data_IF_598234469955
#
_entry.id   IF_598234469955
#
_cell.length_a   1.000
_cell.length_b   1.000
_cell.length_c   1.000
_cell.angle_alpha   90.00
_cell.angle_beta   90.00
_cell.angle_gamma   90.00
#
_symmetry.space_group_name_H-M   'P 1'
#
loop_
_entity.id
_entity.type
_entity.pdbx_description
1 polymer ?
#
# COMPACT_ATOMS: atom_id res chain seq x y z
N UNK A 1 -9.05 -18.53 39.54
CA UNK A 1 -9.10 -17.53 40.60
C UNK A 1 -7.25 -16.72 40.82
N UNK A 2 -6.65 -17.85 41.39
CA UNK A 2 -5.19 -17.69 42.43
C UNK A 2 -4.34 -16.72 41.17
N UNK A 3 -4.04 -17.39 39.60
CA UNK A 3 -3.65 -16.69 39.21
C UNK A 3 -3.87 -15.09 38.68
N UNK A 4 -5.18 -14.86 38.87
CA UNK A 4 -5.66 -13.16 38.89
C UNK A 4 -5.33 -12.44 39.58
N UNK A 5 -5.49 -13.09 40.87
CA UNK A 5 -4.53 -12.35 42.46
C UNK A 5 -2.87 -12.42 41.87
N UNK A 6 -2.61 -13.29 41.74
CA UNK A 6 -1.10 -13.09 41.55
C UNK A 6 -0.85 -11.62 40.50
N UNK A 7 -1.40 -11.54 39.18
CA UNK A 7 -1.40 -10.32 38.71
C UNK A 7 -1.46 -9.01 38.80
N UNK A 8 -2.52 -9.14 39.52
CA UNK A 8 -3.14 -7.57 40.41
C UNK A 8 -2.09 -7.45 41.43
N UNK A 9 -1.32 -7.98 42.28
CA UNK A 9 -0.52 -7.72 43.16
C UNK A 9 0.35 -7.13 42.62
N UNK A 10 1.01 -7.76 41.53
CA UNK A 10 2.39 -7.79 40.66
C UNK A 10 2.50 -6.70 39.91
N UNK A 11 1.06 -5.92 39.35
CA UNK A 11 0.92 -4.47 38.72
C UNK A 11 0.91 -3.39 40.00
N UNK A 12 -0.19 -3.22 41.26
CA UNK A 12 0.52 -2.76 42.24
C UNK A 12 1.42 -2.46 43.02
N UNK A 13 2.45 -3.71 43.10
CA UNK A 13 4.05 -3.59 43.58
C UNK A 13 4.88 -2.46 42.45
N UNK A 14 4.67 -2.95 41.13
CA UNK A 14 5.42 -2.18 40.17
C UNK A 14 5.02 -0.69 40.36
N UNK A 15 3.69 -0.03 39.82
CA UNK A 15 3.40 0.98 40.42
C UNK A 15 3.45 2.31 41.32
N UNK A 16 3.04 1.04 43.06
CA UNK A 16 4.13 1.94 43.99
C UNK A 16 5.34 2.23 43.84
N UNK A 17 6.33 1.28 43.15
CA UNK A 17 7.76 1.75 43.19
C UNK A 17 7.89 2.52 42.40
N UNK A 18 7.35 2.91 41.06
CA UNK A 18 7.50 3.85 40.35
C UNK A 18 6.86 5.23 40.80
N UNK A 19 6.13 4.72 41.45
CA UNK A 19 5.74 6.35 42.20
C UNK A 19 7.24 7.09 43.54
N UNK A 20 7.64 6.10 44.09
CA UNK A 20 8.52 6.15 45.31
C UNK A 20 9.32 6.85 44.44
N UNK A 21 9.85 6.02 43.26
CA UNK A 21 11.36 6.70 42.69
C UNK A 21 11.34 7.97 41.83
N UNK A 22 9.78 8.28 41.46
CA UNK A 22 9.83 9.55 40.55
C UNK A 22 10.64 9.66 38.96
N UNK A 23 10.93 8.06 38.56
CA UNK A 23 11.75 7.76 37.53
C UNK A 23 10.64 7.18 36.38
N UNK A 24 10.61 7.22 35.24
CA UNK A 24 10.02 6.19 34.20
C UNK A 24 10.95 5.37 34.20
N UNK A 25 10.45 3.98 34.51
CA UNK A 25 11.50 2.90 33.78
C UNK A 25 11.55 2.75 32.44
N UNK A 26 12.24 1.60 31.97
CA UNK A 26 12.70 2.02 30.14
C UNK A 26 12.02 0.76 29.62
N UNK A 27 11.38 0.97 28.50
CA UNK A 27 10.79 -0.42 28.19
C UNK A 27 11.03 -1.79 28.23
N UNK A 28 12.45 -1.80 28.09
CA UNK A 28 13.02 -2.87 28.36
C UNK A 28 12.96 -3.76 28.97
N UNK A 29 12.62 -3.11 30.49
CA UNK A 29 12.66 -4.13 31.68
C UNK A 29 11.22 -4.04 31.92
N UNK A 30 10.16 -4.79 31.00
CA UNK A 30 8.93 -5.25 31.09
C UNK A 30 9.47 -6.54 30.83
N UNK A 31 9.28 -7.58 31.52
CA UNK A 31 8.70 -8.99 30.79
C UNK A 31 7.05 -9.03 30.07
N UNK A 32 7.06 -8.99 29.20
CA UNK A 32 6.00 -9.22 28.21
C UNK A 32 5.87 -10.81 28.29
N UNK A 33 5.74 -11.56 28.52
CA UNK A 33 5.14 -12.69 28.61
C UNK A 33 3.50 -12.63 27.72
N UNK A 34 3.42 -13.45 26.58
CA UNK A 34 2.93 -13.29 25.53
C UNK A 34 2.02 -14.49 26.60
N UNK A 35 0.74 -14.27 26.75
CA UNK A 35 -0.27 -15.04 27.21
C UNK A 35 -1.30 -14.91 26.02
N UNK A 36 -2.06 -15.75 25.37
CA UNK A 36 -2.83 -15.70 24.18
C UNK A 36 -4.78 -15.66 24.98
N UNK A 37 -5.35 -15.27 24.22
CA UNK A 37 -6.73 -15.57 24.53
C UNK A 37 -7.73 -15.51 25.91
N UNK A 38 -8.19 -14.34 25.72
CA UNK A 38 -9.82 -14.00 25.97
C UNK A 38 -11.00 -13.22 25.06
N UNK A 39 -11.68 -14.05 24.94
CA UNK A 39 -13.11 -13.64 24.16
C UNK A 39 -13.61 -12.88 25.32
N UNK A 40 -14.00 -11.40 25.01
CA UNK A 40 -14.79 -10.36 25.62
C UNK A 40 -15.78 -10.32 24.98
N UNK A 41 -17.07 -10.89 24.68
CA UNK A 41 -18.48 -10.45 24.88
C UNK A 41 -18.88 -9.67 25.77
N UNK A 42 -19.78 -8.65 25.60
CA UNK A 42 -20.34 -7.32 26.80
C UNK A 42 -20.27 -6.19 26.36
N UNK A 43 -21.37 -5.62 26.13
CA UNK A 43 -21.44 -4.03 25.95
C UNK A 43 -20.95 -3.19 27.82
N UNK A 44 -20.23 -2.20 27.19
CA UNK A 44 -20.35 -1.10 28.63
C UNK A 44 -20.45 -0.18 27.39
N UNK A 45 -21.60 0.99 28.06
CA UNK A 45 -21.50 2.07 27.91
C UNK A 45 -20.65 2.88 28.12
N UNK A 46 -19.88 3.56 27.34
CA UNK A 46 -18.78 4.72 28.00
C UNK A 46 -19.11 5.66 27.35
N UNK A 47 -18.80 6.35 29.27
CA UNK A 47 -19.47 8.08 29.56
C UNK A 47 -18.81 8.82 28.86
N UNK A 48 -19.33 9.61 28.14
CA UNK A 48 -18.43 10.71 27.72
C UNK A 48 -17.71 11.85 28.36
N UNK A 49 -16.46 11.52 27.79
CA UNK A 49 -15.32 12.68 28.13
C UNK A 49 -15.47 13.46 28.36
N UNK A 50 -15.17 14.47 29.52
CA UNK A 50 -15.52 15.99 29.75
C UNK A 50 -14.71 16.36 29.17
N UNK A 51 -14.53 17.89 28.34
CA UNK A 51 -13.23 18.56 28.42
C UNK A 51 -13.06 19.34 29.16
N UNK A 52 -11.63 19.82 29.72
CA UNK A 52 -11.15 20.57 31.04
C UNK A 52 -11.38 22.26 30.48
N UNK A 53 -12.46 22.32 30.44
CA UNK A 53 -12.36 24.36 29.52
C UNK A 53 -13.39 25.31 30.68
N UNK A 54 -12.36 25.42 31.74
CA UNK A 54 -13.03 27.23 32.14
C UNK A 54 -12.80 26.74 34.25
N UNK A 55 -11.75 27.20 34.38
CA UNK A 55 -11.17 28.08 35.38
C UNK A 55 -11.62 29.37 35.58
N UNK A 56 -12.80 29.87 35.85
CA UNK A 56 -12.48 31.48 36.06
C UNK A 56 -12.97 31.37 38.18
N UNK A 57 -11.80 32.66 37.79
CA UNK A 57 -11.51 32.92 39.22
C UNK A 57 -12.52 33.75 39.96
N UNK A 58 -13.13 33.38 41.25
CA UNK A 58 -14.14 34.05 41.76
C UNK A 58 -13.81 35.31 42.48
N UNK A 59 -13.72 36.27 41.87
CA UNK A 59 -14.15 37.64 42.76
C UNK A 59 -15.56 37.78 43.44
N UNK A 60 -14.98 37.67 45.05
CA UNK A 60 -16.37 38.05 45.46
C UNK A 60 -16.64 39.48 45.37
N UNK A 61 -17.89 39.91 45.19
CA UNK A 61 -17.92 41.47 45.70
C UNK A 61 -19.38 41.14 45.98
N UNK A 62 -20.20 41.91 47.10
CA UNK A 62 -21.44 41.75 47.62
C UNK A 62 -22.43 42.77 47.08
N UNK A 63 -23.71 41.67 47.53
CA UNK A 63 -24.93 42.08 46.74
C UNK A 63 -25.54 43.45 47.52
N UNK A 64 -25.76 44.36 46.42
CA UNK A 64 -26.95 45.00 47.44
C UNK A 64 -28.18 45.29 46.59
N UNK A 65 -28.76 44.97 47.04
CA UNK A 65 -30.89 46.12 46.62
C UNK A 65 -30.77 46.78 45.52
N UNK A 66 -32.31 46.26 45.01
CA UNK A 66 -33.46 46.95 44.43
C UNK A 66 -33.62 47.98 43.43
N UNK A 67 -34.52 47.72 42.78
CA UNK A 67 -35.27 48.65 41.79
C UNK A 67 -36.08 48.20 40.72
N UNK A 68 -37.50 48.26 40.42
CA UNK A 68 -38.93 47.81 40.07
C UNK A 68 -38.85 48.35 38.48
N UNK A 69 -39.65 47.70 37.81
CA UNK A 69 -40.65 47.85 36.67
C UNK A 69 -40.39 48.85 35.48
N UNK A 70 -41.03 47.96 34.61
CA UNK A 70 -41.60 49.47 33.52
C UNK A 70 -41.54 49.25 32.25
N UNK A 71 -42.41 48.83 30.99
CA UNK A 71 -42.79 49.03 29.88
C UNK A 71 -42.00 49.61 28.83
N UNK A 72 -42.78 48.95 27.61
CA UNK A 72 -42.60 48.90 26.14
C UNK A 72 -42.81 50.32 25.88
N UNK A 73 -42.94 50.54 24.70
CA UNK A 73 -42.44 50.36 23.49
C UNK A 73 -41.83 51.41 22.35
N UNK A 74 -41.42 50.62 21.24
CA UNK A 74 -41.36 51.10 19.49
C UNK A 74 -40.50 52.33 19.84
N UNK A 75 -39.50 52.12 19.00
CA UNK A 75 -39.15 53.33 17.86
C UNK A 75 -38.03 52.52 17.05
N UNK A 76 -37.89 52.74 15.65
CA UNK A 76 -37.57 52.77 14.23
C UNK A 76 -36.35 53.97 14.44
N UNK A 77 -35.38 53.28 14.11
CA UNK A 77 -34.36 54.12 13.16
C UNK A 77 -32.96 53.36 13.05
N UNK A 78 -32.67 53.70 11.27
CA UNK A 78 -31.59 53.84 10.59
C UNK A 78 -30.03 53.33 11.25
N UNK A 79 -29.91 52.29 10.42
CA UNK A 79 -28.52 52.02 10.28
C UNK A 79 -27.36 53.00 9.74
N UNK A 80 -26.40 53.06 10.08
CA UNK A 80 -25.42 53.22 9.03
C UNK A 80 -23.87 52.51 9.03
N UNK A 81 -24.10 51.90 7.25
CA UNK A 81 -22.59 51.50 6.96
C UNK A 81 -21.38 51.14 8.30
N UNK A 82 -21.21 49.79 7.71
CA UNK A 82 -19.91 49.51 7.42
C UNK A 82 -18.44 50.49 7.58
N UNK A 83 -17.59 50.52 8.49
CA UNK A 83 -16.51 50.90 8.67
C UNK A 83 -15.60 50.48 9.85
N UNK A 84 -14.85 49.53 9.46
CA UNK A 84 -13.84 49.44 10.87
C UNK A 84 -13.20 48.10 10.76
N UNK A 85 -12.03 47.80 9.76
CA UNK A 85 -10.87 46.83 9.79
C UNK A 85 -10.00 47.51 9.01
N UNK A 86 -8.78 48.59 9.55
CA UNK A 86 -7.90 48.45 9.12
C UNK A 86 -6.70 48.99 10.57
N UNK A 87 -6.65 47.95 11.30
CA UNK A 87 -5.39 48.53 12.70
C UNK A 87 -5.17 47.34 13.20
N UNK A 88 -5.12 45.87 12.83
CA UNK A 88 -3.76 44.49 12.82
C UNK A 88 -2.44 44.64 12.22
N UNK A 89 -2.50 44.95 10.92
CA UNK A 89 -0.85 44.71 10.33
C UNK A 89 -0.02 45.45 10.90
N UNK A 90 -0.06 46.61 11.80
CA UNK A 90 1.11 47.74 12.22
C UNK A 90 1.10 47.22 13.45
N UNK A 91 0.68 46.36 14.36
CA UNK A 91 1.52 45.44 15.24
C UNK A 91 2.64 44.59 15.31
N UNK A 92 2.69 43.64 14.38
CA UNK A 92 3.59 43.01 13.72
C UNK A 92 4.93 43.32 13.17
N UNK A 93 5.09 44.52 12.89
CA UNK A 93 6.50 45.14 11.79
C UNK A 93 7.24 45.53 13.13
N UNK A 94 6.98 45.89 14.33
CA UNK A 94 8.29 46.13 15.03
C UNK A 94 8.95 45.33 16.09
N UNK A 95 8.86 43.84 16.00
CA UNK A 95 9.32 43.17 17.00
C UNK A 95 10.57 42.25 16.06
N UNK A 96 10.91 42.41 14.99
CA UNK A 96 12.00 41.75 14.06
C UNK A 96 13.12 42.60 13.81
N UNK A 97 13.81 43.11 14.94
CA UNK A 97 15.09 43.68 15.28
C UNK A 97 16.04 42.91 16.04
N UNK A 98 15.94 41.62 16.24
CA UNK A 98 17.32 41.01 17.09
C UNK A 98 18.06 40.35 15.67
N UNK A 99 19.58 41.16 16.01
CA UNK A 99 20.40 40.35 14.78
C UNK A 99 20.43 38.88 15.45
N UNK A 100 20.23 37.43 14.25
CA UNK A 100 20.64 36.28 14.48
C UNK A 100 22.51 36.07 14.53
N UNK A 101 21.98 35.71 16.07
CA UNK A 101 23.29 34.95 16.31
C UNK A 101 23.56 33.99 15.71
N UNK A 102 24.79 33.02 15.03
CA UNK A 102 25.06 32.22 14.07
C UNK A 102 24.60 31.55 14.39
N UNK A 103 24.71 29.73 13.75
CA UNK A 103 24.80 28.53 14.46
C UNK A 103 25.62 28.45 15.30
N UNK A 104 25.17 28.05 16.30
CA UNK A 104 26.00 27.50 17.66
C UNK A 104 27.11 26.55 17.19
N UNK A 105 27.98 27.05 17.25
CA UNK A 105 29.84 26.12 17.01
C UNK A 105 29.78 24.73 17.83
N UNK A 106 28.92 24.63 18.87
CA UNK A 106 28.89 23.26 19.53
C UNK A 106 28.41 22.06 18.96
N UNK A 107 27.20 22.68 18.25
CA UNK A 107 25.98 21.91 17.43
C UNK A 107 26.30 21.90 16.02
N UNK A 108 27.60 22.88 15.57
CA UNK A 108 28.06 22.22 13.97
C UNK A 108 29.40 21.47 14.52
N UNK A 109 29.79 21.23 15.41
CA UNK A 109 30.97 20.19 15.78
C UNK A 109 30.18 18.60 16.04
N UNK A 110 28.93 18.83 16.44
CA UNK A 110 28.21 17.79 16.78
C UNK A 110 27.59 16.99 15.93
N UNK A 111 26.66 17.94 14.94
CA UNK A 111 26.69 17.22 13.06
C UNK A 111 27.85 16.53 12.25
N UNK A 112 29.17 17.42 12.65
CA UNK A 112 30.24 16.10 11.89
C UNK A 112 30.75 15.68 12.08
N UNK A 113 30.69 15.24 14.00
CA UNK A 113 30.95 14.04 14.46
C UNK A 113 29.73 12.88 14.19
N UNK A 114 29.14 13.49 14.05
CA UNK A 114 27.62 12.38 13.65
C UNK A 114 27.93 11.57 12.44
N UNK A 115 28.01 12.29 11.16
CA UNK A 115 28.73 12.39 10.06
C UNK A 115 29.91 11.53 10.10
N UNK A 116 30.83 11.73 10.88
CA UNK A 116 31.98 11.32 10.67
C UNK A 116 32.04 9.43 10.81
N UNK A 117 30.53 9.42 12.11
CA UNK A 117 31.06 7.77 12.53
C UNK A 117 30.11 7.08 11.81
N UNK A 118 28.69 7.73 10.96
CA UNK A 118 28.39 7.19 10.17
C UNK A 118 28.81 6.47 8.91
N UNK A 119 30.03 7.60 8.28
CA UNK A 119 30.90 7.21 6.90
C UNK A 119 31.72 6.13 7.35
N UNK A 120 32.08 5.81 9.13
CA UNK A 120 32.78 4.97 9.40
C UNK A 120 32.31 3.38 9.25
N UNK A 121 30.75 3.64 9.93
CA UNK A 121 29.49 2.51 10.05
C UNK A 121 29.90 1.99 8.27
N UNK A 122 29.58 2.61 7.08
CA UNK A 122 29.09 2.41 5.89
C UNK A 122 30.67 1.70 5.43
N UNK A 123 31.90 1.99 5.62
CA UNK A 123 33.46 1.64 5.30
C UNK A 123 33.13 -0.53 5.72
N UNK A 124 32.97 -0.65 6.94
CA UNK A 124 33.16 -1.70 7.91
C UNK A 124 31.79 -2.39 7.47
N UNK A 125 30.37 -1.72 6.77
CA UNK A 125 29.88 -2.39 6.53
C UNK A 125 30.46 -2.86 4.64
N UNK A 126 30.60 -2.36 3.99
CA UNK A 126 31.32 -2.94 2.55
C UNK A 126 32.55 -3.87 3.17
N UNK A 127 33.27 -3.46 3.93
CA UNK A 127 34.44 -4.65 4.35
C UNK A 127 33.97 -5.83 4.77
N UNK A 128 32.76 -6.19 5.43
CA UNK A 128 31.82 -6.98 5.47
C UNK A 128 31.49 -7.80 4.32
N UNK A 129 30.77 -6.95 3.48
CA UNK A 129 30.16 -7.48 2.28
C UNK A 129 31.54 -8.08 1.51
N UNK A 130 32.90 -7.61 0.86
CA UNK A 130 33.89 -8.10 0.31
C UNK A 130 34.03 -9.43 1.28
N UNK A 131 34.30 -9.31 2.05
CA UNK A 131 34.65 -10.33 3.02
C UNK A 131 34.15 -11.81 3.01
N UNK A 132 32.86 -11.23 2.73
CA UNK A 132 31.42 -12.19 2.41
C UNK A 132 31.22 -13.72 1.44
N UNK A 133 32.13 -12.22 -0.12
CA UNK A 133 32.09 -12.68 -1.49
C UNK A 133 33.28 -13.18 -1.30
N UNK A 134 34.15 -13.13 -0.93
CA UNK A 134 35.37 -13.66 -0.86
C UNK A 134 35.35 -15.39 -0.22
N UNK A 135 34.70 -15.27 1.15
CA UNK A 135 34.06 -16.65 1.76
C UNK A 135 33.42 -17.49 0.40
N UNK A 136 33.07 -16.94 -0.43
CA UNK A 136 31.61 -17.68 -0.87
C UNK A 136 32.30 -18.00 -2.35
N UNK A 137 33.42 -17.20 -2.97
CA UNK A 137 34.10 -18.14 -3.97
C UNK A 137 34.97 -19.41 -3.51
N UNK A 138 36.04 -19.44 -2.62
CA UNK A 138 36.25 -20.53 -2.04
C UNK A 138 35.56 -21.86 -1.85
N UNK A 139 34.01 -21.55 -1.73
CA UNK A 139 33.30 -23.26 -2.31
C UNK A 139 33.13 -23.44 -3.41
N UNK A 140 34.14 -23.59 -4.03
CA UNK A 140 34.48 -23.99 -5.46
C UNK A 140 32.40 -24.72 -6.13
N UNK A 141 32.07 -24.62 -7.19
CA UNK A 141 31.05 -25.34 -7.96
C UNK A 141 30.60 -26.58 -7.39
N UNK A 142 31.44 -27.43 -7.41
CA UNK A 142 31.01 -28.51 -6.51
C UNK A 142 29.51 -29.23 -5.47
N UNK A 143 29.79 -27.57 -4.96
CA UNK A 143 28.72 -27.71 -3.56
C UNK A 143 27.54 -27.33 -3.70
N UNK A 144 26.94 -26.74 -5.03
CA UNK A 144 25.97 -26.16 -5.28
C UNK A 144 25.67 -27.52 -5.93
N UNK A 145 26.25 -28.22 -6.57
CA UNK A 145 25.62 -29.83 -7.13
C UNK A 145 25.34 -30.83 -6.43
N UNK A 146 26.28 -31.04 -5.39
CA UNK A 146 25.63 -32.16 -4.22
C UNK A 146 24.06 -31.65 -3.74
N UNK A 147 24.45 -29.69 -3.47
CA UNK A 147 22.79 -29.82 -2.72
C UNK A 147 21.26 -30.27 -4.00
N UNK A 148 21.60 -29.89 -4.75
CA UNK A 148 20.93 -30.57 -5.84
C UNK A 148 20.37 -31.80 -5.59
N UNK A 149 21.52 -32.75 -6.04
CA UNK A 149 21.17 -34.37 -6.22
C UNK A 149 20.36 -34.65 -4.32
N UNK A 150 20.43 -34.44 -3.21
CA UNK A 150 19.79 -34.60 -2.21
C UNK A 150 18.21 -34.09 -2.35
N UNK A 151 17.98 -33.35 -2.70
CA UNK A 151 17.03 -32.26 -2.95
C UNK A 151 16.20 -33.37 -3.55
N UNK A 152 16.18 -33.78 -4.90
CA UNK A 152 15.59 -35.04 -6.09
C UNK A 152 15.30 -35.86 -5.61
N UNK A 153 16.12 -36.79 -4.54
CA UNK A 153 15.99 -38.00 -4.09
C UNK A 153 14.95 -38.25 -2.75
N UNK A 154 14.00 -36.82 -2.43
CA UNK A 154 13.86 -37.16 -1.00
C UNK A 154 12.38 -36.90 -1.62
N UNK A 155 11.86 -36.17 -2.99
CA UNK A 155 10.96 -35.69 -3.39
C UNK A 155 10.18 -37.29 -4.00
N UNK A 156 11.00 -38.16 -4.77
CA UNK A 156 10.22 -39.04 -5.15
C UNK A 156 9.88 -40.26 -4.65
N UNK A 157 10.22 -40.49 -3.04
CA UNK A 157 9.65 -41.21 -2.06
C UNK A 157 8.27 -41.05 -1.43
N UNK A 158 7.59 -39.46 -1.44
CA UNK A 158 6.39 -39.38 -0.81
C UNK A 158 5.39 -39.89 -1.93
N UNK A 159 5.63 -39.54 -3.18
CA UNK A 159 4.71 -39.85 -4.29
C UNK A 159 3.86 -41.32 -4.84
N UNK A 160 4.55 -42.35 -4.01
CA UNK A 160 4.05 -43.90 -4.14
C UNK A 160 3.17 -44.62 -3.07
N UNK A 161 2.99 -43.38 -2.17
CA UNK A 161 2.40 -44.27 -1.06
C UNK A 161 0.87 -43.51 -0.97
N UNK A 162 0.30 -42.52 -1.96
CA UNK A 162 -0.90 -42.30 -1.71
C UNK A 162 -1.99 -42.62 -2.89
N UNK A 163 -1.18 -43.69 -3.31
CA UNK A 163 -1.84 -44.26 -4.71
C UNK A 163 -3.39 -45.52 -4.60
N UNK A 164 -3.32 -46.11 -3.16
CA UNK A 164 -3.53 -46.78 -2.95
C UNK A 164 -5.52 -46.95 -1.84
N UNK A 165 -6.00 -45.80 -2.01
CA UNK A 165 -7.07 -45.50 -1.19
C UNK A 165 -8.38 -45.29 -2.27
N UNK A 166 -9.51 -46.45 -2.71
CA UNK A 166 -10.80 -46.76 -2.44
C UNK A 166 -11.56 -45.01 -4.31
N UNK A 167 -11.64 -46.24 -4.98
CA UNK A 167 -12.06 -45.33 -6.00
C UNK A 167 -13.18 -46.36 -6.34
N UNK A 168 -13.92 -46.49 -6.25
CA UNK A 168 -14.97 -47.26 -6.39
C UNK A 168 -16.63 -46.36 -7.14
N UNK A 169 -16.65 -45.03 -6.58
CA UNK A 169 -17.63 -44.41 -6.99
C UNK A 169 -17.38 -43.69 -8.30
N UNK A 170 -18.02 -44.13 -9.93
CA UNK A 170 -17.86 -42.98 -11.03
C UNK A 170 -18.15 -41.79 -10.72
N UNK A 171 -19.00 -41.53 -10.21
CA UNK A 171 -19.53 -40.16 -10.18
C UNK A 171 -18.35 -39.19 -9.33
N UNK A 172 -17.64 -40.04 -8.67
CA UNK A 172 -16.54 -39.08 -8.20
C UNK A 172 -15.21 -39.03 -9.03
N UNK A 173 -15.21 -40.19 -9.53
CA UNK A 173 -13.97 -40.22 -10.79
C UNK A 173 -14.26 -38.89 -12.07
N UNK A 174 -15.63 -39.15 -12.55
CA UNK A 174 -16.16 -37.78 -13.14
C UNK A 174 -15.56 -36.67 -12.75
N UNK A 175 -16.23 -36.13 -11.58
CA UNK A 175 -16.11 -34.74 -10.93
C UNK A 175 -14.56 -34.68 -10.40
N UNK A 176 -13.78 -35.47 -10.87
CA UNK A 176 -12.28 -35.21 -10.27
C UNK A 176 -11.55 -35.12 -11.35
N UNK A 177 -11.84 -35.64 -12.81
CA UNK A 177 -11.73 -35.69 -14.59
C UNK A 177 -11.92 -34.21 -14.78
N UNK A 178 -13.25 -34.24 -14.55
CA UNK A 178 -13.18 -32.36 -14.86
C UNK A 178 -12.84 -31.33 -14.01
N UNK A 179 -12.39 -31.31 -12.69
CA UNK A 179 -11.48 -30.70 -11.94
C UNK A 179 -10.46 -30.30 -12.40
N UNK A 180 -9.80 -31.50 -13.08
CA UNK A 180 -8.64 -31.89 -13.91
C UNK A 180 -8.29 -31.69 -14.81
N UNK A 181 -9.58 -31.26 -15.41
CA UNK A 181 -9.57 -30.69 -16.94
C UNK A 181 -9.59 -29.40 -17.08
N UNK A 182 -10.36 -28.56 -16.09
CA UNK A 182 -10.30 -27.27 -15.44
C UNK A 182 -9.14 -26.61 -15.39
N UNK A 183 -8.02 -27.06 -13.88
CA UNK A 183 -6.98 -26.96 -13.49
C UNK A 183 -5.72 -26.95 -14.59
N UNK A 184 -6.05 -27.93 -15.87
CA UNK A 184 -4.88 -27.93 -16.66
C UNK A 184 -5.54 -26.58 -17.56
N UNK A 185 -6.87 -26.35 -18.03
CA UNK A 185 -6.84 -25.35 -19.14
C UNK A 185 -6.83 -24.12 -18.06
N UNK A 186 -6.81 -23.55 -16.54
CA UNK A 186 -5.87 -22.62 -16.31
C UNK A 186 -4.79 -22.31 -16.21
N UNK A 187 -3.92 -23.61 -16.23
CA UNK A 187 -2.49 -23.43 -16.02
C UNK A 187 -2.10 -23.48 -17.85
N UNK A 188 -2.95 -23.82 -18.73
CA UNK A 188 -2.79 -24.11 -19.89
C UNK A 188 -2.72 -22.19 -20.56
N UNK A 189 -3.91 -21.82 -20.01
CA UNK A 189 -4.03 -20.08 -19.72
C UNK A 189 -2.88 -19.23 -19.78
N UNK A 190 -2.87 -19.43 -18.44
CA UNK A 190 -1.67 -18.48 -17.89
C UNK A 190 -0.66 -18.36 -18.66
N UNK A 191 0.02 -19.93 -18.93
CA UNK A 191 0.89 -19.77 -19.97
C UNK A 191 0.75 -19.36 -21.86
N UNK A 192 -0.30 -19.60 -21.83
CA UNK A 192 -0.74 -18.38 -23.07
C UNK A 192 -0.73 -16.91 -22.72
N UNK A 193 -1.21 -16.29 -21.60
CA UNK A 193 -1.60 -15.03 -21.36
C UNK A 193 -0.36 -14.69 -20.90
N UNK A 194 1.03 -15.25 -19.98
CA UNK A 194 1.88 -14.63 -19.11
C UNK A 194 3.09 -15.43 -19.96
N UNK A 195 3.25 -16.13 -21.04
CA UNK A 195 4.22 -16.50 -21.29
C UNK A 195 5.03 -15.32 -22.35
N UNK A 196 5.67 -14.29 -21.85
CA UNK A 196 6.56 -13.25 -22.68
C UNK A 196 7.84 -14.40 -22.50
N UNK A 197 8.01 -14.70 -24.03
CA UNK A 197 8.99 -15.46 -24.47
C UNK A 197 10.28 -15.09 -24.20
N UNK A 198 11.21 -15.66 -23.37
CA UNK A 198 12.76 -15.74 -23.33
C UNK A 198 12.97 -15.22 -24.86
N UNK A 199 13.97 -14.41 -25.20
CA UNK A 199 14.22 -14.14 -27.01
C UNK A 199 15.09 -15.30 -27.60
N UNK A 200 14.63 -16.39 -27.99
CA UNK A 200 15.35 -16.99 -29.38
C UNK A 200 14.19 -17.88 -29.72
N UNK A 201 13.81 -17.04 -31.08
CA UNK A 201 12.97 -17.55 -32.07
C UNK A 201 14.11 -18.97 -32.95
N UNK A 202 13.66 -20.48 -32.45
CA UNK A 202 13.88 -20.83 -33.85
C UNK A 202 13.71 -20.99 -34.76
N UNK A 203 14.53 -20.29 -36.12
CA UNK A 203 14.48 -20.08 -37.06
C UNK A 203 13.67 -20.59 -38.23
N UNK A 204 11.87 -20.78 -38.42
CA UNK A 204 11.39 -21.40 -39.65
C UNK A 204 12.31 -21.73 -40.73
N UNK A 205 12.48 -23.03 -40.94
CA UNK A 205 12.82 -23.76 -42.12
C UNK A 205 11.86 -23.64 -43.58
N UNK A 206 12.14 -23.45 -44.61
CA UNK A 206 11.36 -23.18 -45.43
C UNK A 206 10.93 -24.53 -46.20
N UNK A 207 9.70 -25.12 -45.62
CA UNK A 207 9.14 -26.42 -46.14
C UNK A 207 8.44 -25.91 -47.55
N UNK A 208 8.49 -25.77 -48.83
CA UNK A 208 7.97 -25.74 -49.94
C UNK A 208 6.98 -26.65 -50.08
N UNK A 209 5.38 -26.27 -50.50
CA UNK A 209 4.87 -27.19 -51.24
C UNK A 209 4.15 -26.96 -52.50
N UNK A 210 3.93 -27.92 -53.11
CA UNK A 210 3.56 -27.26 -54.74
C UNK A 210 2.41 -26.79 -55.42
N UNK A 211 2.64 -26.59 -56.26
CA UNK A 211 1.45 -25.45 -57.14
C UNK A 211 0.47 -26.31 -57.18
N UNK A 212 -0.72 -25.78 -56.54
CA UNK A 212 -2.18 -27.16 -57.38
C UNK A 212 -3.08 -25.74 -57.96
N UNK A 213 -3.15 -25.51 -59.36
CA UNK A 213 -3.84 -24.76 -60.08
C UNK A 213 -5.42 -25.31 -59.57
N UNK A 214 -6.40 -24.24 -59.58
CA UNK A 214 -7.75 -24.70 -59.67
C UNK A 214 -9.21 -23.53 -59.22
N UNK A 215 -9.25 -22.81 -60.23
CA UNK A 215 -10.60 -22.67 -60.61
C UNK A 215 -11.37 -21.57 -59.61
N UNK A 216 -11.30 -20.09 -60.27
CA UNK A 216 -12.28 -19.38 -60.44
C UNK A 216 -13.63 -19.67 -59.64
N UNK A 217 -13.99 -18.92 -58.46
CA UNK A 217 -15.80 -18.33 -58.19
C UNK A 217 -15.63 -17.09 -57.45
N UNK A 218 -15.94 -16.42 -58.74
CA UNK A 218 -15.98 -14.72 -57.96
C UNK A 218 -17.41 -14.71 -57.70
N UNK A 219 -17.83 -14.69 -56.07
CA UNK A 219 -18.61 -13.89 -55.82
C UNK A 219 -18.90 -13.00 -54.97
N UNK A 220 -19.55 -11.93 -55.89
CA UNK A 220 -19.98 -10.84 -55.51
C UNK A 220 -20.85 -10.50 -54.52
N UNK A 221 -19.99 -10.10 -53.03
CA UNK A 221 -21.10 -9.74 -52.03
C UNK A 221 -20.72 -7.91 -51.83
N UNK A 222 -22.02 -7.27 -51.75
CA UNK A 222 -22.65 -6.66 -51.80
C UNK A 222 -22.25 -5.51 -50.51
N UNK A 223 -21.43 -4.03 -50.79
CA UNK A 223 -21.44 -3.30 -50.11
C UNK A 223 -23.24 -3.11 -49.42
N UNK A 224 -22.41 -2.85 -47.99
CA UNK A 224 -23.44 -2.01 -47.03
C UNK A 224 -23.02 -1.87 -45.89
N UNK A 225 -22.87 -0.78 -45.32
CA UNK A 225 -22.88 -0.02 -43.79
C UNK A 225 -21.49 -0.16 -43.11
N UNK A 226 -21.34 0.27 -42.37
CA UNK A 226 -20.13 1.09 -41.78
C UNK A 226 -19.31 0.39 -41.53
N UNK A 227 -18.36 0.72 -41.58
CA UNK A 227 -16.86 0.69 -40.81
C UNK A 227 -16.71 1.93 -39.60
N UNK A 228 -16.89 1.54 -38.20
CA UNK A 228 -16.38 1.41 -37.42
C UNK A 228 -15.32 2.47 -37.36
N UNK A 229 -15.01 3.69 -37.90
CA UNK A 229 -13.58 3.76 -37.73
C UNK A 229 -13.26 3.38 -36.10
N UNK A 230 -12.12 2.89 -35.97
CA UNK A 230 -11.53 3.07 -35.14
C UNK A 230 -11.28 4.99 -34.46
N UNK A 231 -11.70 4.97 -33.39
CA UNK A 231 -11.55 6.55 -32.70
C UNK A 231 -11.22 6.40 -31.25
N UNK A 232 -10.64 5.26 -30.68
CA UNK A 232 -10.30 4.83 -29.06
C UNK A 232 -9.17 6.34 -28.48
N UNK A 233 -9.64 7.79 -28.41
CA UNK A 233 -8.81 8.80 -27.87
C UNK A 233 -9.79 9.64 -27.87
N UNK A 234 -11.19 9.79 -27.85
CA UNK A 234 -12.12 10.52 -27.46
C UNK A 234 -13.00 10.17 -26.52
N UNK A 235 -12.49 9.16 -25.54
CA UNK A 235 -13.65 9.03 -24.09
C UNK A 235 -12.10 9.13 -22.73
N UNK A 236 -11.26 10.00 -23.10
CA UNK A 236 -10.29 10.58 -21.86
C UNK A 236 -10.84 12.29 -21.55
N UNK A 237 -11.45 13.02 -22.50
CA UNK A 237 -11.89 14.33 -22.10
C UNK A 237 -12.78 14.46 -21.53
N UNK A 238 -14.00 12.93 -21.33
CA UNK A 238 -15.06 13.37 -21.10
C UNK A 238 -15.10 12.99 -19.10
N UNK A 239 -14.06 12.36 -18.62
CA UNK A 239 -13.89 12.29 -17.16
C UNK A 239 -13.84 13.19 -16.05
N UNK A 240 -13.37 14.39 -16.61
CA UNK A 240 -12.85 15.53 -16.06
C UNK A 240 -13.77 16.30 -15.51
N UNK A 241 -14.88 16.19 -14.85
CA UNK A 241 -15.51 16.62 -13.57
C UNK A 241 -15.79 15.47 -12.38
N UNK A 242 -15.06 14.41 -12.57
CA UNK A 242 -15.04 13.75 -10.87
C UNK A 242 -13.72 14.60 -10.20
N UNK A 243 -14.26 14.43 -9.02
CA UNK A 243 -12.63 14.98 -8.30
C UNK A 243 -11.96 14.06 -8.15
N UNK A 244 -10.46 14.39 -8.60
CA UNK A 244 -9.23 13.33 -8.56
C UNK A 244 -8.61 13.40 -7.42
N UNK A 245 -8.35 12.30 -6.64
CA UNK A 245 -8.50 12.20 -5.27
C UNK A 245 -6.31 11.65 -5.30
N UNK A 246 -5.90 12.26 -3.91
CA UNK A 246 -4.29 12.06 -3.87
C UNK A 246 -4.26 11.18 -2.31
N UNK A 247 -3.63 10.49 -2.12
CA UNK A 247 -3.45 9.78 -0.84
C UNK A 247 -2.35 10.04 -0.53
N UNK A 248 -1.34 9.71 0.91
CA UNK A 248 0.13 10.17 0.94
C UNK A 248 0.49 8.77 2.28
N UNK A 249 1.25 7.99 1.76
CA UNK A 249 1.85 6.87 2.44
C UNK A 249 2.99 7.04 2.97
N UNK A 250 3.70 6.62 4.09
CA UNK A 250 5.23 6.61 4.48
C UNK A 250 5.82 7.94 4.07
N UNK A 251 5.26 9.14 4.10
CA UNK A 251 5.99 9.98 4.06
C UNK A 251 6.23 11.18 5.74
N UNK A 252 6.91 11.51 5.99
CA UNK A 252 7.15 12.40 7.41
C UNK A 252 5.65 13.81 7.60
N UNK A 253 5.52 13.91 8.55
CA UNK A 253 4.30 14.91 8.58
C UNK A 253 5.01 16.31 8.38
N UNK A 254 6.26 16.73 8.56
CA UNK A 254 6.69 17.52 7.40
C UNK A 254 6.08 17.72 6.06
N UNK A 255 6.30 16.77 5.61
CA UNK A 255 6.07 16.85 3.73
C UNK A 255 4.93 16.67 4.02
N UNK A 256 4.20 15.67 4.37
CA UNK A 256 2.50 15.60 4.27
C UNK A 256 1.53 17.02 4.51
N UNK A 257 2.38 17.98 5.41
CA UNK A 257 2.31 19.28 5.55
C UNK A 257 2.33 20.39 4.20
N UNK A 258 3.53 20.21 3.75
CA UNK A 258 4.03 20.72 2.74
C UNK A 258 3.13 19.97 1.18
N UNK A 259 3.18 18.75 1.02
CA UNK A 259 2.30 18.05 -0.08
C UNK A 259 0.63 18.41 0.38
N UNK A 260 -0.23 19.09 1.57
CA UNK A 260 -1.67 19.41 1.87
C UNK A 260 -1.48 20.25 1.30
N UNK A 261 -0.66 21.50 1.58
CA UNK A 261 -0.54 23.39 1.37
C UNK A 261 -0.11 22.77 -0.39
N UNK A 262 0.41 22.32 -1.52
CA UNK A 262 0.78 22.60 -2.29
C UNK A 262 -0.33 21.99 -3.21
N UNK A 263 -0.73 20.62 -2.96
CA UNK A 263 -2.75 20.48 -3.17
C UNK A 263 -3.13 21.23 -3.27
N UNK A 264 -3.97 21.77 -1.92
CA UNK A 264 -4.21 23.13 -1.53
C UNK A 264 -4.47 24.49 -2.80
N UNK A 265 -3.28 25.05 -3.09
CA UNK A 265 -2.76 26.01 -3.62
C UNK A 265 -2.94 25.48 -5.16
N UNK A 266 -2.41 24.30 -5.96
CA UNK A 266 -2.95 24.37 -7.43
C UNK A 266 -3.99 23.93 -7.81
N UNK A 267 -5.10 23.21 -6.96
CA UNK A 267 -6.22 22.69 -6.96
C UNK A 267 -6.06 21.40 -7.68
N UNK A 268 -7.43 20.69 -8.47
CA UNK A 268 -7.35 19.71 -9.02
C UNK A 268 -7.14 18.64 -8.54
N UNK A 269 -6.79 18.37 -7.23
CA UNK A 269 -6.91 16.86 -6.42
C UNK A 269 -7.42 17.21 -4.90
N UNK A 270 -8.31 16.31 -4.28
CA UNK A 270 -8.29 16.36 -2.90
C UNK A 270 -7.63 15.52 -2.41
N UNK A 271 -7.15 16.07 -0.88
CA UNK A 271 -6.66 14.49 -0.36
C UNK A 271 -7.24 13.99 0.63
N UNK A 272 -7.17 12.68 0.21
CA UNK A 272 -8.27 11.73 1.24
C UNK A 272 -6.85 10.69 2.24
N UNK A 273 -7.90 10.03 3.45
CA UNK A 273 -7.45 9.46 4.10
C UNK A 273 -7.02 7.81 4.13
N UNK A 274 -7.58 7.43 3.11
CA UNK A 274 -7.91 6.17 2.51
C UNK A 274 -7.98 6.16 1.34
N UNK A 275 -7.40 4.98 0.37
CA UNK A 275 -7.21 4.57 -1.00
C UNK A 275 -8.93 4.13 -1.34
N UNK A 276 -9.29 4.78 -2.49
CA UNK A 276 -10.58 4.62 -2.74
C UNK A 276 -10.62 4.57 -4.13
N UNK A 277 -11.71 4.18 -5.06
CA UNK A 277 -11.89 4.12 -6.72
C UNK A 277 -11.90 5.44 -7.17
N UNK A 278 -11.75 6.33 -6.25
CA UNK A 278 -11.97 7.76 -6.67
C UNK A 278 -10.15 8.24 -6.90
N UNK A 279 -9.48 7.85 -6.41
CA UNK A 279 -7.37 7.47 -5.55
C UNK A 279 -6.98 7.25 -7.29
N UNK A 280 -6.60 8.58 -7.83
CA UNK A 280 -5.83 8.58 -8.95
C UNK A 280 -4.10 8.68 -8.87
N UNK A 281 -4.24 9.05 -7.52
CA UNK A 281 -2.53 9.04 -7.10
C UNK A 281 -2.20 8.90 -5.40
N UNK A 282 -1.37 8.19 -5.51
CA UNK A 282 -0.58 7.93 -4.25
C UNK A 282 0.86 8.39 -4.14
N UNK A 283 1.09 9.36 -3.23
CA UNK A 283 2.67 9.37 -2.87
C UNK A 283 3.21 8.57 -1.72
N UNK A 284 4.03 7.98 -2.04
CA UNK A 284 4.74 7.08 -1.45
C UNK A 284 6.34 7.63 -1.56
N UNK A 285 6.17 7.88 0.05
CA UNK A 285 7.72 8.22 1.08
C UNK A 285 8.85 7.24 0.42
N UNK A 286 8.29 6.24 1.27
CA UNK A 286 9.74 4.94 1.26
C UNK A 286 9.02 3.44 0.57
N UNK A 287 10.19 2.64 -0.04
CA UNK A 287 9.74 1.41 -0.30
C UNK A 287 8.91 0.45 0.95
N UNK A 288 7.65 0.73 1.51
CA UNK A 288 7.19 -0.47 2.24
C UNK A 288 5.80 -0.43 1.76
N UNK A 289 5.39 -1.86 1.89
CA UNK A 289 4.53 -2.43 1.78
C UNK A 289 3.04 -2.36 2.66
N UNK A 290 2.41 -1.20 2.49
CA UNK A 290 1.35 -0.58 3.01
C UNK A 290 0.23 -1.01 2.43
N UNK A 291 -1.48 -1.18 3.06
CA UNK A 291 -2.14 -1.30 2.29
C UNK A 291 -2.73 0.10 1.38
N UNK A 292 -2.17 1.22 1.80
CA UNK A 292 -2.35 2.29 0.69
C UNK A 292 -1.60 1.67 -0.78
N UNK A 293 -0.21 1.62 -0.55
CA UNK A 293 0.34 0.77 -1.70
C UNK A 293 -0.51 -0.24 -2.88
N UNK A 294 -0.95 -0.88 -1.58
CA UNK A 294 -1.18 -2.31 -2.57
C UNK A 294 -2.83 -2.11 -3.34
N UNK A 295 -3.73 -1.28 -2.44
CA UNK A 295 -5.05 -0.65 -3.03
C UNK A 295 -4.61 0.19 -4.14
N UNK A 296 -3.41 0.96 -3.96
CA UNK A 296 -3.00 2.08 -5.47
C UNK A 296 -2.83 1.37 -6.44
N UNK A 297 -2.15 -0.09 -6.35
CA UNK A 297 -1.67 -0.63 -7.42
C UNK A 297 -3.03 -1.56 -7.68
N UNK A 298 -3.67 -1.98 -7.05
CA UNK A 298 -4.95 -2.58 -7.16
C UNK A 298 -6.17 -2.07 -8.10
N UNK A 299 -6.09 -0.48 -7.42
CA UNK A 299 -6.67 0.86 -8.82
C UNK A 299 -6.01 1.64 -9.46
N UNK A 300 -5.19 0.65 -10.26
CA UNK A 300 -4.06 1.26 -11.13
C UNK A 300 -4.00 2.87 -10.80
N UNK A 301 -3.56 3.02 -9.74
CA UNK A 301 -3.50 4.71 -9.46
C UNK A 301 -1.94 4.56 -9.83
N UNK A 302 -1.33 6.34 -9.86
CA UNK A 302 0.06 6.65 -9.83
C UNK A 302 0.82 6.01 -8.64
N UNK A 303 1.35 5.40 -8.73
CA UNK A 303 2.35 5.84 -7.56
C UNK A 303 3.43 6.64 -7.68
N UNK A 304 3.78 7.74 -7.31
CA UNK A 304 4.85 9.05 -7.24
C UNK A 304 5.79 9.14 -5.96
N UNK A 305 6.73 9.44 -6.09
CA UNK A 305 8.19 9.68 -5.05
C UNK A 305 7.83 11.05 -4.41
N UNK A 306 8.16 11.18 -3.08
CA UNK A 306 7.72 12.37 -2.73
C UNK A 306 8.89 13.74 -3.50
N UNK A 307 9.72 13.42 -4.35
CA UNK A 307 10.13 14.09 -5.34
C UNK A 307 9.17 14.85 -6.48
N UNK A 308 7.87 14.11 -6.88
CA UNK A 308 7.18 15.04 -7.40
C UNK A 308 6.88 16.12 -6.90
N UNK A 309 7.09 16.65 -5.86
CA UNK A 309 7.10 17.78 -5.63
C UNK A 309 7.45 18.88 -5.59
N UNK A 310 9.02 18.81 -5.92
CA UNK A 310 9.73 19.31 -6.13
C UNK A 310 9.96 19.94 -7.41
N UNK A 311 9.85 19.73 -7.96
CA UNK A 311 9.82 20.83 -9.52
C UNK A 311 8.07 21.36 -9.65
N UNK A 312 7.02 21.18 -8.33
CA UNK A 312 6.16 22.41 -8.28
C UNK A 312 6.67 23.34 -7.82
N UNK A 313 8.02 23.75 -7.12
CA UNK A 313 8.13 25.26 -6.39
C UNK A 313 9.68 25.51 -7.45
N UNK A 314 10.23 25.41 -7.90
CA UNK A 314 11.46 25.27 -8.80
C UNK A 314 11.75 25.54 -9.86
N UNK A 315 10.45 25.55 -10.85
CA UNK A 315 10.70 26.43 -11.94
C UNK A 315 11.13 27.93 -11.89
N UNK A 316 10.94 28.52 -10.45
CA UNK A 316 11.38 30.11 -10.56
C UNK A 316 13.21 30.09 -9.79
N UNK A 317 14.13 29.48 -10.50
CA UNK A 317 15.30 29.34 -9.94
C UNK A 317 16.46 28.53 -10.08
N UNK A 318 16.67 29.25 -11.26
CA UNK A 318 18.48 29.06 -11.30
C UNK A 318 18.76 29.89 -12.27
N UNK A 319 20.06 31.05 -12.07
CA UNK A 319 21.35 30.96 -12.14
C UNK A 319 21.80 32.25 -11.93
N UNK A 320 22.57 32.40 -10.16
CA UNK A 320 24.22 32.86 -10.02
C UNK A 320 23.76 33.00 -8.56
N UNK A 321 24.93 31.14 -8.23
CA UNK A 321 24.50 30.65 -7.33
C UNK A 321 23.53 30.37 -6.19
N UNK A 322 22.25 30.26 -6.04
CA UNK A 322 21.30 29.88 -5.57
C UNK A 322 20.05 29.18 -6.31
N UNK A 323 19.78 28.33 -6.55
CA UNK A 323 18.80 28.03 -6.72
C UNK A 323 17.08 29.02 -6.04
N UNK A 324 17.53 29.69 -7.05
CA UNK A 324 16.59 30.78 -6.97
C UNK A 324 16.72 31.90 -8.13
N UNK A 325 15.26 32.24 -8.67
CA UNK A 325 14.76 32.75 -9.94
C UNK A 325 14.95 32.52 -11.20
N UNK A 326 13.67 32.37 -11.98
CA UNK A 326 12.98 32.20 -13.41
C UNK A 326 11.75 31.66 -13.46
N UNK A 327 11.25 32.10 -12.91
CA UNK A 327 9.27 32.33 -13.06
C UNK A 327 8.84 33.35 -12.49
N UNK A 328 9.10 34.58 -13.95
CA UNK A 328 7.96 35.89 -13.99
C UNK A 328 7.84 35.58 -15.52
N UNK A 329 6.13 35.49 -15.88
CA UNK A 329 5.69 35.44 -17.12
C UNK A 329 5.41 33.73 -17.90
N UNK A 330 4.65 33.18 -16.79
CA UNK A 330 3.11 32.27 -16.81
C UNK A 330 2.01 31.98 -15.70
N UNK A 331 1.62 32.21 -15.47
CA UNK A 331 0.46 31.97 -14.52
C UNK A 331 0.96 31.77 -13.35
N UNK A 332 0.56 32.50 -12.48
CA UNK A 332 0.67 32.95 -11.09
C UNK A 332 0.73 31.50 -9.97
N UNK A 333 0.56 29.79 -10.78
CA UNK A 333 -0.08 29.16 -9.80
C UNK A 333 0.77 28.31 -10.37
N UNK A 334 1.78 27.21 -9.73
CA UNK A 334 2.58 26.01 -9.63
C UNK A 334 1.51 24.58 -11.33
N UNK A 335 2.05 24.24 -11.74
CA UNK A 335 2.08 23.19 -12.56
C UNK A 335 1.63 21.53 -12.08
N UNK A 336 1.21 20.86 -12.34
CA UNK A 336 1.03 19.72 -11.90
C UNK A 336 2.49 19.43 -13.43
N UNK A 337 3.18 18.26 -12.59
CA UNK A 337 4.29 18.40 -13.96
C UNK A 337 3.82 16.27 -14.34
N UNK A 338 4.56 15.84 -15.80
CA UNK A 338 3.97 14.77 -15.62
C UNK A 338 4.43 13.42 -15.07
N UNK A 339 3.76 12.66 -14.34
CA UNK A 339 4.24 11.74 -13.65
C UNK A 339 4.81 10.57 -14.06
N UNK A 340 5.01 10.47 -15.33
CA UNK A 340 6.25 9.23 -15.15
C UNK A 340 7.42 9.60 -15.06
N UNK A 341 7.80 10.70 -14.99
CA UNK A 341 8.87 10.83 -14.43
C UNK A 341 9.17 11.04 -13.01
N UNK A 342 7.99 10.49 -12.30
CA UNK A 342 8.62 10.21 -11.02
C UNK A 342 7.73 9.33 -10.26
N UNK A 343 7.37 8.33 -11.04
CA UNK A 343 6.50 6.79 -11.00
C UNK A 343 7.76 6.08 -9.82
N UNK A 344 7.06 5.75 -8.50
CA UNK A 344 8.20 4.66 -8.10
C UNK A 344 8.54 3.57 -8.12
N UNK A 345 8.50 3.48 -9.60
CA UNK A 345 9.61 2.46 -10.16
C UNK A 345 10.64 1.80 -9.68
N UNK A 346 11.64 2.70 -9.14
CA UNK A 346 12.28 1.82 -7.83
C UNK A 346 12.10 0.69 -6.77
N UNK A 347 10.53 1.39 -6.51
CA UNK A 347 10.06 0.31 -5.53
C UNK A 347 8.83 -0.18 -5.92
N UNK A 348 8.07 -0.33 -6.87
CA UNK A 348 7.56 -1.21 -7.32
C UNK A 348 7.83 -1.10 -9.25
N UNK A 349 8.39 -1.90 -9.53
CA UNK A 349 8.79 -1.93 -11.07
C UNK A 349 7.65 -2.22 -11.78
N UNK A 350 6.62 -2.99 -11.66
CA UNK A 350 5.93 -3.73 -12.41
C UNK A 350 4.59 -2.93 -11.80
N UNK A 351 4.39 -1.38 -11.20
CA UNK A 351 3.68 -0.49 -10.90
C UNK A 351 2.25 -0.25 -12.28
N UNK A 352 3.74 0.30 -13.81
CA UNK A 352 3.23 0.83 -14.74
C UNK A 352 2.07 -0.46 -15.52
N UNK A 353 2.54 -1.73 -15.40
CA UNK A 353 2.22 -2.71 -15.74
C UNK A 353 0.34 -2.96 -15.38
N UNK A 354 0.23 -2.69 -13.80
CA UNK A 354 -1.19 -2.07 -13.45
C UNK A 354 -1.91 -0.82 -14.07
N UNK A 355 -1.31 -0.24 -14.06
CA UNK A 355 -1.50 1.30 -14.41
C UNK A 355 -2.07 0.86 -15.98
N UNK A 356 -1.54 0.39 -17.08
CA UNK A 356 -1.92 0.13 -18.20
C UNK A 356 -3.32 -0.93 -18.25
N UNK A 357 -4.24 -1.85 -17.15
CA UNK A 357 -4.57 -2.61 -16.83
C UNK A 357 -4.55 -3.64 -17.55
N UNK A 358 -3.02 -4.53 -17.56
CA UNK A 358 -2.82 -5.50 -17.63
C UNK A 358 -3.13 -6.48 -16.84
N UNK A 359 -4.27 -7.98 -17.28
CA UNK A 359 -5.18 -8.70 -16.21
C UNK A 359 -3.95 -8.81 -15.73
N UNK A 360 -4.31 -9.31 -14.02
CA UNK A 360 -2.93 -9.97 -13.24
C UNK A 360 -3.61 -11.26 -13.17
N UNK A 361 -4.92 -11.77 -12.84
CA UNK A 361 -5.56 -12.73 -12.70
C UNK A 361 -6.21 -13.13 -14.08
N UNK A 362 -6.29 -14.64 -14.73
CA UNK A 362 -6.90 -15.08 -15.81
C UNK A 362 -8.80 -14.73 -15.42
N UNK A 363 -9.30 -14.21 -16.08
CA UNK A 363 -10.67 -13.79 -16.05
C UNK A 363 -11.67 -15.36 -15.04
N UNK A 364 -10.95 -16.41 -15.33
CA UNK A 364 -11.78 -17.75 -15.22
C UNK A 364 -11.19 -18.30 -13.75
N UNK A 365 -10.48 -17.54 -13.22
CA UNK A 365 -9.80 -17.99 -11.46
C UNK A 365 -10.89 -17.53 -10.78
N UNK A 366 -11.38 -18.53 -9.77
CA UNK A 366 -11.96 -18.55 -8.63
C UNK A 366 -11.66 -18.42 -6.94
N UNK A 367 -11.03 -17.49 -6.61
CA UNK A 367 -10.55 -17.54 -5.61
C UNK A 367 -11.46 -17.50 -4.13
N UNK A 368 -11.33 -18.31 -3.70
CA UNK A 368 -12.22 -18.72 -1.80
C UNK A 368 -11.41 -18.26 -0.74
N UNK A 369 -11.75 -17.11 0.00
CA UNK A 369 -11.10 -16.31 1.07
C UNK A 369 -11.72 -17.74 2.15
N UNK A 370 -10.96 -18.67 2.52
CA UNK A 370 -11.43 -19.27 3.67
C UNK A 370 -11.19 -18.38 5.82
N UNK A 371 -9.67 -18.25 5.52
CA UNK A 371 -9.42 -17.68 7.08
C UNK A 371 -8.52 -16.53 6.48
N UNK A 372 -8.22 -15.66 6.99
CA UNK A 372 -6.91 -14.13 7.19
C UNK A 372 -6.57 -14.29 8.61
N UNK A 373 -5.48 -13.55 8.11
CA UNK A 373 -4.55 -13.45 9.68
C UNK A 373 -4.12 -11.88 9.79
N UNK A 374 -3.75 -11.16 8.67
CA UNK A 374 -3.42 -10.13 8.27
C UNK A 374 -4.21 -9.26 7.87
N UNK A 375 -4.42 -9.80 6.60
CA UNK A 375 -5.47 -8.60 5.90
C UNK A 375 -6.91 -8.96 6.26
N UNK A 376 -7.62 -7.56 6.46
CA UNK A 376 -9.07 -7.66 6.60
C UNK A 376 -9.66 -8.18 4.68
N UNK A 377 -11.01 -9.11 5.39
CA UNK A 377 -11.71 -9.66 4.18
C UNK A 377 -11.85 -8.73 3.17
N UNK A 378 -12.71 -7.54 3.47
CA UNK A 378 -13.16 -6.67 2.25
C UNK A 378 -11.74 -6.23 1.60
N UNK A 379 -10.71 -6.12 1.71
CA UNK A 379 -9.64 -5.78 1.31
C UNK A 379 -9.32 -6.82 0.27
N UNK A 380 -8.98 -7.81 0.81
CA UNK A 380 -8.97 -9.21 -0.06
C UNK A 380 -9.65 -9.53 -1.49
N UNK A 381 -11.11 -9.30 -0.81
CA UNK A 381 -12.20 -9.30 -1.93
C UNK A 381 -11.68 -8.16 -3.10
N UNK A 382 -11.61 -7.05 -2.22
CA UNK A 382 -11.45 -5.75 -3.51
C UNK A 382 -10.24 -6.44 -4.38
N UNK A 383 -8.73 -6.61 -3.96
CA UNK A 383 -7.64 -6.65 -4.81
C UNK A 383 -7.87 -8.37 -5.04
N UNK A 384 -8.69 -9.08 -4.90
CA UNK A 384 -9.06 -9.98 -5.86
C UNK A 384 -9.83 -9.60 -7.03
N UNK A 385 -10.40 -8.83 -6.90
CA UNK A 385 -11.66 -8.33 -8.36
C UNK A 385 -11.10 -7.46 -8.92
N UNK A 386 -10.03 -6.38 -8.13
CA UNK A 386 -9.63 -5.57 -9.17
C UNK A 386 -8.09 -6.33 -9.72
N UNK A 387 -7.56 -7.28 -9.47
CA UNK A 387 -6.80 -8.09 -10.28
C UNK A 387 -7.59 -8.81 -11.26
N UNK A 388 -8.55 -8.95 -11.43
CA UNK A 388 -9.34 -9.77 -12.77
C UNK A 388 -10.18 -11.22 -12.43
N UNK A 389 -9.79 -11.56 -11.20
CA UNK A 389 -10.07 -12.65 -10.67
C UNK A 389 -11.94 -12.70 -10.04
N UNK A 390 -12.20 -13.52 -9.50
CA UNK A 390 -13.95 -13.46 -9.42
C UNK A 390 -13.29 -14.20 -7.50
N UNK A 391 -14.18 -13.70 -6.85
CA UNK A 391 -14.29 -14.22 -5.68
C UNK A 391 -15.25 -15.56 -5.33
N UNK A 392 -15.26 -16.48 -5.07
CA UNK A 392 -16.37 -17.74 -4.95
C UNK A 392 -17.06 -17.60 -3.41
N UNK A 393 -18.13 -17.31 -3.29
CA UNK A 393 -19.04 -17.47 -2.44
C UNK A 393 -19.47 -19.32 -1.57
N UNK A 394 -18.40 -19.92 -2.23
CA UNK A 394 -18.80 -21.58 -1.87
C UNK A 394 -16.97 -21.99 -2.04
N UNK A 395 -16.55 -23.28 -1.47
CA UNK A 395 -15.41 -23.48 -1.50
C UNK A 395 -15.11 -24.22 -2.17
N UNK A 396 -16.51 -25.02 -2.63
CA UNK A 396 -16.71 -26.14 -3.67
C UNK A 396 -16.58 -25.78 -5.40
N UNK A 397 -16.50 -23.95 -5.18
CA UNK A 397 -16.56 -23.31 -6.52
C UNK A 397 -14.93 -22.86 -6.98
N UNK A 398 -14.13 -22.63 -5.99
CA UNK A 398 -13.17 -22.04 -5.81
C UNK A 398 -11.71 -22.82 -6.59
N UNK A 399 -11.14 -22.42 -7.04
CA UNK A 399 -9.84 -23.13 -7.79
C UNK A 399 -9.06 -22.75 -6.68
N UNK A 400 -8.22 -21.63 -5.75
CA UNK A 400 -7.40 -21.31 -5.27
C UNK A 400 -8.16 -21.06 -3.52
N UNK A 401 -7.73 -21.78 -2.63
CA UNK A 401 -8.14 -20.85 -0.72
C UNK A 401 -6.78 -20.62 -0.33
N UNK A 402 -7.56 -19.47 0.23
CA UNK A 402 -7.06 -18.50 0.69
C UNK A 402 -6.49 -18.78 2.48
N UNK A 403 -5.62 -19.41 3.41
CA UNK A 403 -5.92 -19.71 4.46
C UNK A 403 -4.08 -20.09 4.96
N UNK A 404 -4.42 -19.53 6.12
CA UNK A 404 -3.39 -19.94 7.34
C UNK A 404 -3.14 -21.32 7.50
N UNK A 405 -3.89 -22.02 7.12
CA UNK A 405 -4.12 -23.67 7.93
C UNK A 405 -4.10 -23.98 7.08
N UNK A 406 -3.46 -25.73 6.61
CA UNK A 406 -3.51 -26.48 5.76
C UNK A 406 -4.73 -27.51 6.30
N UNK A 407 -5.39 -27.53 5.10
CA UNK A 407 -6.82 -28.32 4.96
C UNK A 407 -6.34 -29.39 3.90
N UNK A 408 -7.75 -30.41 4.41
CA UNK A 408 -7.38 -31.87 3.75
C UNK A 408 -8.07 -31.52 2.73
N UNK A 409 -7.80 -30.77 1.75
CA UNK A 409 -8.75 -30.48 0.55
C UNK A 409 -7.94 -30.57 -1.11
N UNK A 410 -8.43 -31.25 -1.79
CA UNK A 410 -8.26 -31.60 -3.28
C UNK A 410 -8.31 -30.12 -4.04
N UNK A 411 -7.92 -29.26 -3.73
CA UNK A 411 -7.82 -27.59 -4.07
C UNK A 411 -6.29 -27.02 -3.80
N UNK A 412 -6.00 -26.07 -4.74
CA UNK A 412 -4.61 -25.25 -4.52
C UNK A 412 -4.79 -24.35 -2.89
N UNK A 413 -4.10 -24.23 -1.88
CA UNK A 413 -3.98 -23.70 -1.06
C UNK A 413 -3.10 -22.93 -0.85
N UNK A 414 -3.29 -21.50 -0.42
CA UNK A 414 -1.93 -20.24 -0.33
C UNK A 414 -2.06 -19.78 0.93
N UNK A 415 -1.29 -19.18 1.53
CA UNK A 415 -1.05 -18.01 2.46
C UNK A 415 -1.68 -16.49 1.90
N UNK A 416 -2.20 -16.05 2.83
CA UNK A 416 -2.40 -14.32 2.07
C UNK A 416 -1.20 -13.61 1.66
N UNK A 417 -0.26 -14.22 1.99
CA UNK A 417 1.06 -13.32 1.42
C UNK A 417 1.08 -14.07 -0.30
N UNK A 418 1.03 -14.91 -0.27
CA UNK A 418 0.49 -15.08 -2.17
C UNK A 418 -0.08 -13.77 -2.79
N UNK A 419 -1.28 -13.45 -2.53
CA UNK A 419 -2.23 -12.50 -2.52
C UNK A 419 -1.62 -10.76 -2.67
N UNK A 420 -0.74 -10.83 -1.65
CA UNK A 420 -0.17 -9.82 -1.32
C UNK A 420 1.33 -9.76 -2.59
N UNK A 421 1.68 -10.11 -2.72
CA UNK A 421 3.10 -10.54 -3.33
C UNK A 421 2.45 -10.28 -5.11
N UNK A 422 1.33 -11.30 -5.53
CA UNK A 422 0.83 -11.19 -6.85
C UNK A 422 0.55 -9.65 -7.13
N UNK A 423 -0.23 -8.98 -6.27
CA UNK A 423 -0.41 -7.43 -6.20
C UNK A 423 0.79 -6.49 -6.39
N UNK A 424 1.79 -6.32 -5.51
CA UNK A 424 3.06 -6.14 -4.61
C UNK A 424 3.98 -6.06 -6.36
N UNK A 425 3.84 -7.41 -7.47
CA UNK A 425 4.60 -7.05 -8.31
C UNK A 425 4.12 -7.14 -9.72
N UNK A 426 2.44 -7.33 -9.40
CA UNK A 426 1.19 -6.90 -10.16
C UNK A 426 1.94 -8.64 -11.13
N UNK A 427 2.12 -9.45 -10.57
CA UNK A 427 2.28 -10.58 -11.22
C UNK A 427 1.81 -12.02 -10.80
N UNK A 428 1.10 -13.04 -11.61
CA UNK A 428 0.40 -14.23 -11.06
C UNK A 428 1.53 -14.67 -10.21
N UNK A 429 2.20 -15.26 -8.97
CA UNK A 429 2.78 -15.93 -8.08
C UNK A 429 2.68 -17.57 -8.31
N UNK A 430 3.53 -18.66 -8.26
CA UNK A 430 3.28 -19.83 -8.24
C UNK A 430 2.91 -20.27 -6.63
N UNK A 431 1.20 -20.73 -6.43
CA UNK A 431 0.76 -21.04 -5.71
C UNK A 431 1.51 -22.00 -4.08
N UNK A 432 2.34 -22.86 -5.19
CA UNK A 432 3.31 -23.84 -4.43
C UNK A 432 4.17 -23.33 -3.62
N UNK A 433 4.80 -22.29 -3.76
CA UNK A 433 5.90 -21.50 -2.57
C UNK A 433 4.75 -20.93 -1.61
N UNK A 434 3.44 -20.87 -1.49
CA UNK A 434 2.30 -20.12 -0.28
C UNK A 434 1.92 -21.03 0.19
N UNK A 435 2.14 -22.45 0.23
CA UNK A 435 1.73 -23.40 1.30
C UNK A 435 1.46 -23.30 2.18
N UNK A 436 0.43 -23.40 3.31
CA UNK A 436 -0.02 -23.29 4.86
C UNK A 436 0.88 -24.47 5.15
N UNK A 437 2.26 -23.67 6.18
CA UNK A 437 3.22 -25.17 6.37
C UNK A 437 2.25 -25.88 7.79
N UNK A 438 2.30 -27.54 7.56
CA UNK A 438 2.20 -28.02 8.52
C UNK A 438 2.59 -28.03 9.27
N UNK A 439 1.87 -27.63 10.85
CA UNK A 439 2.20 -27.59 12.02
C UNK A 439 2.69 -29.21 12.15
N UNK A 440 3.98 -29.27 12.94
CA UNK A 440 4.54 -30.77 13.39
C UNK A 440 4.05 -30.32 14.79
N UNK A 441 3.24 -31.28 14.65
CA UNK A 441 1.91 -31.27 16.35
C UNK A 441 3.35 -32.38 17.02
N UNK A 442 3.92 -31.43 18.30
CA UNK A 442 4.86 -32.53 19.02
C UNK A 442 3.70 -33.60 19.76
N UNK A 443 3.96 -34.50 19.36
CA UNK A 443 3.21 -35.76 19.95
C UNK A 443 3.89 -35.80 20.95
#
# INVERSE_FOLDING_TARGET
MDLLIFCAKQEQEISLLCRQNQCRMPEKDFPVEGINNILLTGGVKRRKSMEPGRVRALIMEESDSQGSIGEQPNKRRTMPAYHMVSNLDERLARNNSRPLTGPDPELAALLQKEEEEEREREREEEEAATAAEERNAEKGPDYKRRRLLNHKQSSNKENQDASTANLSDPRRLELARLKNERGQEIKAQIKADFYIGDIDAPRPERMSLPATSGGLLRRKRRSLGPRLSVGGQQILASLSEQPQYIVFTNVTETEKTQLKEIVRRLGRFEVEGRVSEHTTHVIVGEKRRTQTVTLGIAFHAWLLTPNWQVIIYNSNNNSNNNMAVRLRDSAEHGAYQKEENYEAIEYFPRAKASRKREPLFPSNLQVFIFSLQVVDRPLAETLITQGGAKVARRMEDADILITPRPLNVDKDLAIENWLLECIENWQYMPVENYQPTKVKSKS
#
